data_IF_540331208297
#
_entry.id   IF_540331208297
#
_cell.length_a   1.000
_cell.length_b   1.000
_cell.length_c   1.000
_cell.angle_alpha   90.00
_cell.angle_beta   90.00
_cell.angle_gamma   90.00
#
_symmetry.space_group_name_H-M   'P 1'
#
loop_
_entity.id
_entity.type
_entity.pdbx_description
1 polymer ?
#
# COMPACT_ATOMS: atom_id res chain seq x y z
N UNK A 1 -7.18 6.64 -14.28
CA UNK A 1 -7.97 5.78 -13.70
C UNK A 1 -8.81 6.51 -13.27
N UNK A 2 -9.79 5.39 -13.03
CA UNK A 2 -11.28 6.27 -12.57
C UNK A 2 -11.69 5.67 -11.48
N UNK A 3 -11.25 4.76 -10.56
CA UNK A 3 -11.16 4.88 -9.21
C UNK A 3 -10.32 4.32 -8.10
N UNK A 4 -10.29 4.94 -7.21
CA UNK A 4 -9.11 5.23 -6.49
C UNK A 4 -9.40 6.05 -4.22
N UNK A 5 -9.01 5.29 -3.56
CA UNK A 5 -9.01 5.86 -2.17
C UNK A 5 -7.74 5.28 -1.22
N UNK A 6 -8.11 6.13 -0.34
CA UNK A 6 -7.26 5.87 1.07
C UNK A 6 -7.47 4.60 2.02
N UNK A 7 -7.50 3.64 2.57
CA UNK A 7 -8.39 3.24 3.58
C UNK A 7 -7.19 2.65 4.20
N UNK A 8 -7.59 1.88 5.46
CA UNK A 8 -7.08 1.36 6.62
C UNK A 8 -6.87 -0.13 6.46
N UNK A 9 -5.92 -0.99 6.55
CA UNK A 9 -5.88 -2.27 6.52
C UNK A 9 -6.92 -3.00 8.32
N UNK A 10 -7.70 -3.17 8.98
CA UNK A 10 -8.34 -3.58 10.00
C UNK A 10 -7.92 -5.18 10.21
N UNK A 11 -7.58 -6.01 9.55
CA UNK A 11 -7.47 -7.53 9.61
C UNK A 11 -8.00 -8.06 8.21
N UNK A 12 -7.62 -9.78 8.69
CA UNK A 12 -8.00 -11.03 7.81
C UNK A 12 -8.61 -11.39 8.57
N UNK A 13 -10.08 -11.97 7.89
CA UNK A 13 -10.82 -12.85 8.32
C UNK A 13 -11.71 -13.94 6.72
N UNK A 14 -12.56 -14.76 6.98
CA UNK A 14 -12.87 -15.51 6.12
C UNK A 14 -14.18 -15.17 6.06
N UNK A 15 -14.56 -15.90 4.70
CA UNK A 15 -16.31 -15.52 4.30
C UNK A 15 -16.68 -16.35 3.64
N UNK A 16 -17.20 -17.50 3.02
CA UNK A 16 -18.07 -18.52 2.21
C UNK A 16 -18.67 -17.75 1.23
N UNK A 17 -18.42 -18.18 0.04
CA UNK A 17 -19.44 -17.76 -1.03
C UNK A 17 -20.51 -18.33 -0.89
N UNK A 18 -21.32 -18.91 -1.88
CA UNK A 18 -22.69 -19.21 -2.27
C UNK A 18 -22.91 -20.46 -2.07
N UNK A 19 -21.66 -21.35 -2.95
CA UNK A 19 -21.30 -22.59 -2.93
C UNK A 19 -21.07 -22.99 -2.02
N UNK A 20 -20.62 -22.16 -0.68
CA UNK A 20 -19.89 -22.82 0.70
C UNK A 20 -18.35 -23.21 0.55
N UNK A 21 -17.92 -22.43 -0.05
CA UNK A 21 -16.57 -22.35 -0.55
C UNK A 21 -16.16 -21.62 0.38
N UNK A 22 -14.78 -21.20 1.14
CA UNK A 22 -14.05 -20.48 2.11
C UNK A 22 -12.75 -19.46 1.09
N UNK A 23 -13.41 -18.12 1.23
CA UNK A 23 -12.93 -17.20 0.83
C UNK A 23 -11.84 -16.40 1.83
N UNK A 24 -10.68 -16.41 1.67
CA UNK A 24 -10.07 -15.71 2.42
C UNK A 24 -9.90 -14.30 2.53
N UNK A 25 -10.66 -13.39 3.00
CA UNK A 25 -10.81 -12.02 2.70
C UNK A 25 -9.65 -10.76 3.44
N UNK A 26 -9.09 -9.73 2.92
CA UNK A 26 -8.72 -8.62 4.02
C UNK A 26 -9.55 -7.81 4.20
N UNK A 27 -9.95 -7.09 5.17
CA UNK A 27 -10.55 -5.89 5.90
C UNK A 27 -9.99 -4.47 5.44
N UNK A 28 -10.59 -3.52 4.79
CA UNK A 28 -10.29 -2.69 4.59
C UNK A 28 -11.24 -1.49 4.62
N UNK A 29 -10.64 -0.89 6.06
CA UNK A 29 -11.64 0.48 6.24
C UNK A 29 -11.06 1.64 5.40
N UNK A 30 -12.13 1.90 4.23
CA UNK A 30 -11.84 3.23 3.10
C UNK A 30 -12.54 4.19 2.63
N UNK A 31 -11.98 5.13 3.18
CA UNK A 31 -12.74 6.19 3.81
C UNK A 31 -13.29 6.81 4.83
N UNK A 32 -14.08 7.80 5.05
CA UNK A 32 -13.97 8.64 4.37
C UNK A 32 -13.08 9.58 4.22
N UNK A 33 -12.62 9.90 2.40
CA UNK A 33 -11.57 10.68 2.34
C UNK A 33 -12.10 11.77 2.07
N UNK A 34 -11.27 13.32 2.29
CA UNK A 34 -12.05 14.36 1.89
C UNK A 34 -10.49 15.16 1.32
N UNK A 35 -11.51 15.89 -0.32
CA UNK A 35 -10.99 16.24 -1.55
C UNK A 35 -10.03 17.78 -0.32
N UNK A 36 -8.74 17.60 -0.65
CA UNK A 36 -8.50 19.10 -0.08
C UNK A 36 -7.69 19.69 -0.92
N UNK A 37 -7.65 19.46 -2.12
CA UNK A 37 -7.29 20.31 -3.01
C UNK A 37 -7.34 19.87 -5.09
N UNK A 38 -7.69 20.50 -5.71
CA UNK A 38 -7.94 19.76 -7.12
C UNK A 38 -6.55 20.74 -8.13
N UNK A 39 -5.83 19.83 -8.49
CA UNK A 39 -4.79 20.15 -9.41
C UNK A 39 -5.21 20.10 -10.54
N UNK A 40 -4.86 21.59 -11.59
CA UNK A 40 -5.08 21.72 -13.12
C UNK A 40 -3.89 21.94 -14.09
N UNK A 41 -4.23 21.44 -14.96
CA UNK A 41 -3.18 21.52 -15.85
C UNK A 41 -2.05 22.75 -16.09
N UNK A 42 -3.21 24.20 -16.27
CA UNK A 42 -2.75 25.17 -16.08
C UNK A 42 -1.79 25.74 -14.72
N UNK A 43 -2.36 25.29 -13.61
CA UNK A 43 -1.70 26.12 -12.54
C UNK A 43 -0.50 24.80 -12.02
N UNK A 44 -0.40 23.78 -11.87
CA UNK A 44 0.22 22.67 -11.60
C UNK A 44 0.99 22.14 -12.35
N UNK A 45 0.62 22.16 -14.08
CA UNK A 45 1.30 21.68 -14.98
C UNK A 45 0.44 19.97 -15.11
N UNK A 46 -0.11 19.53 -14.14
CA UNK A 46 -1.08 18.35 -13.97
C UNK A 46 -2.15 18.37 -13.72
N UNK A 47 -2.79 17.30 -14.27
CA UNK A 47 -4.62 17.05 -13.18
C UNK A 47 -4.24 16.05 -12.68
N UNK A 48 -4.87 16.48 -10.60
CA UNK A 48 -4.86 15.41 -10.03
C UNK A 48 -5.64 15.93 -8.97
N UNK A 49 -6.09 15.05 -8.02
CA UNK A 49 -6.68 15.30 -6.96
C UNK A 49 -5.90 14.86 -5.62
N UNK A 50 -6.09 16.05 -4.82
CA UNK A 50 -5.56 15.51 -3.61
C UNK A 50 -6.39 15.45 -2.25
N UNK A 51 -6.35 14.09 -1.66
CA UNK A 51 -7.18 13.62 -0.71
C UNK A 51 -6.72 13.59 0.46
N UNK A 52 -7.29 13.82 1.67
CA UNK A 52 -6.72 13.77 2.82
C UNK A 52 -7.45 12.75 3.91
N UNK A 53 -7.05 11.95 4.18
CA UNK A 53 -7.54 10.76 5.38
C UNK A 53 -6.74 10.51 6.39
N UNK A 54 -8.07 10.25 7.42
CA UNK A 54 -7.70 9.91 8.82
C UNK A 54 -7.44 10.96 9.75
N UNK A 55 -7.90 10.78 10.85
CA UNK A 55 -8.03 11.96 12.08
C UNK A 55 -6.56 12.04 12.75
N UNK A 56 -6.53 13.49 12.48
CA UNK A 56 -5.76 13.21 13.99
C UNK A 56 -5.74 14.80 14.13
N UNK A 57 -4.99 14.91 16.05
CA UNK A 57 -5.45 16.53 16.24
C UNK A 57 -4.77 17.34 16.25
N UNK A 58 -5.08 18.32 16.27
CA UNK A 58 -5.01 19.70 15.81
C UNK A 58 -3.23 19.78 15.71
N UNK A 59 -3.12 19.73 17.70
CA UNK A 59 -2.17 20.07 18.46
C UNK A 59 -1.05 19.22 17.52
N UNK A 60 -0.59 18.20 16.50
CA UNK A 60 -0.13 17.45 16.26
C UNK A 60 0.53 17.93 14.83
N UNK A 61 -0.42 18.94 14.29
CA UNK A 61 -0.01 19.96 13.25
C UNK A 61 0.34 20.56 13.02
N UNK A 62 1.63 20.82 12.10
CA UNK A 62 2.23 21.95 11.74
C UNK A 62 1.49 23.32 11.38
N UNK A 63 2.16 24.28 11.65
CA UNK A 63 1.53 25.58 11.09
C UNK A 63 1.04 25.63 9.57
N UNK A 64 2.21 25.17 8.84
CA UNK A 64 2.06 25.17 7.05
C UNK A 64 1.17 24.37 6.56
N UNK A 65 1.13 22.82 7.25
CA UNK A 65 0.30 22.08 7.16
C UNK A 65 -1.30 22.42 7.57
N UNK A 66 -1.52 23.09 8.58
CA UNK A 66 -2.70 24.09 9.03
C UNK A 66 -3.09 24.83 8.54
N UNK A 67 -2.56 25.43 7.54
CA UNK A 67 -2.62 26.32 6.55
C UNK A 67 -2.89 26.09 5.41
N UNK A 68 -2.55 24.82 5.20
CA UNK A 68 -2.76 24.03 3.86
C UNK A 68 -4.73 23.76 3.93
N UNK A 69 -5.31 23.31 4.98
CA UNK A 69 -6.53 22.81 5.69
C UNK A 69 -7.32 23.68 5.80
N UNK A 70 -6.42 24.55 6.26
CA UNK A 70 -8.07 25.90 6.35
C UNK A 70 -8.28 26.71 5.11
N UNK A 71 -7.18 27.02 3.97
CA UNK A 71 -7.60 27.30 2.98
C UNK A 71 -8.26 26.04 2.28
N UNK A 72 -8.48 25.12 2.38
CA UNK A 72 -9.52 24.06 1.99
C UNK A 72 -11.16 24.13 2.76
N UNK A 73 -10.84 24.66 3.67
CA UNK A 73 -12.18 24.90 4.44
C UNK A 73 -12.25 23.58 5.43
N UNK A 74 -11.34 22.50 5.37
CA UNK A 74 -11.32 21.34 5.85
C UNK A 74 -10.62 20.84 6.78
N UNK A 75 -11.53 20.04 7.91
CA UNK A 75 -10.54 19.58 9.23
C UNK A 75 -9.48 18.61 9.12
N UNK A 76 -8.71 19.09 9.50
CA UNK A 76 -7.03 18.56 9.66
C UNK A 76 -6.94 17.02 9.27
N UNK A 77 -6.23 16.25 8.48
CA UNK A 77 -6.34 14.89 7.72
C UNK A 77 -4.86 14.17 8.63
N UNK A 78 -4.64 13.37 8.72
CA UNK A 78 -3.08 12.55 8.80
C UNK A 78 -2.61 12.17 8.11
N UNK A 79 -3.05 11.81 6.68
CA UNK A 79 -2.46 11.43 5.51
C UNK A 79 -3.09 12.10 3.94
N UNK A 80 -2.02 12.65 3.36
CA UNK A 80 -2.74 13.80 2.30
C UNK A 80 -1.77 12.88 0.94
N UNK A 81 -2.56 12.78 -0.04
CA UNK A 81 -2.30 11.92 -1.46
C UNK A 81 -2.89 12.34 -2.30
N UNK A 82 -2.10 12.40 -3.41
CA UNK A 82 -2.74 12.60 -4.80
C UNK A 82 -2.99 11.21 -5.91
N UNK A 83 -4.26 11.95 -6.18
CA UNK A 83 -4.69 10.63 -7.48
C UNK A 83 -4.87 11.29 -8.53
N UNK A 84 -4.38 10.83 -10.25
CA UNK A 84 -4.66 11.28 -11.03
C UNK A 84 -5.71 10.60 -11.80
N UNK A 85 -6.81 11.34 -11.60
CA UNK A 85 -8.10 10.70 -12.01
C UNK A 85 -8.31 11.18 -13.33
N UNK A 86 -9.15 10.50 -14.32
CA UNK A 86 -9.03 10.88 -15.39
C UNK A 86 -10.31 12.17 -15.74
N UNK A 87 -11.29 12.21 -14.96
CA UNK A 87 -12.22 12.88 -14.02
C UNK A 87 -11.89 14.28 -12.96
N UNK A 88 -10.73 14.27 -12.90
CA UNK A 88 -10.25 15.20 -11.66
C UNK A 88 -10.66 16.38 -11.74
N UNK A 89 -11.63 17.27 -12.61
CA UNK A 89 -12.10 18.72 -13.17
C UNK A 89 -13.37 18.26 -12.43
N UNK A 90 -13.76 17.49 -12.34
CA UNK A 90 -15.76 16.78 -11.68
C UNK A 90 -15.28 17.23 -9.90
N UNK A 91 -14.72 16.80 -9.58
CA UNK A 91 -14.09 16.48 -7.74
C UNK A 91 -14.11 18.39 -7.65
N UNK A 92 -14.92 18.41 -6.04
CA UNK A 92 -14.43 19.89 -5.93
C UNK A 92 -13.91 20.02 -4.52
N UNK A 93 -13.26 20.81 -4.27
CA UNK A 93 -12.93 20.80 -2.50
C UNK A 93 -13.52 20.59 -0.97
N UNK A 94 -13.55 20.11 -0.50
CA UNK A 94 -14.30 19.37 0.72
C UNK A 94 -15.07 18.34 0.07
N UNK A 95 -15.17 17.62 -1.30
CA UNK A 95 -16.29 16.67 -1.26
C UNK A 95 -15.35 15.21 -0.74
N UNK A 96 -16.62 14.72 -0.27
CA UNK A 96 -16.20 13.57 0.40
C UNK A 96 -16.21 11.86 -0.80
N UNK A 97 -15.27 11.09 -0.69
CA UNK A 97 -14.96 9.79 -1.24
C UNK A 97 -15.28 8.89 -0.59
N UNK A 98 -15.54 8.04 -0.53
CA UNK A 98 -16.26 6.95 0.53
C UNK A 98 -16.04 5.44 -0.49
N UNK A 99 -16.31 4.50 0.13
CA UNK A 99 -16.47 2.76 0.00
C UNK A 99 -16.92 2.86 -1.50
N UNK A 100 -18.58 3.62 -1.44
CA UNK A 100 -19.50 3.54 -2.54
C UNK A 100 -18.94 3.70 -3.90
N UNK A 101 -18.18 4.16 -4.30
CA UNK A 101 -17.14 4.10 -5.72
C UNK A 101 -16.97 2.80 -6.03
N UNK A 102 -16.80 1.59 -5.44
CA UNK A 102 -16.15 0.48 -6.15
C UNK A 102 -17.60 -0.69 -5.66
N UNK A 103 -17.51 -1.53 -6.54
CA UNK A 103 -18.49 -2.40 -6.79
C UNK A 103 -18.14 -3.82 -6.24
N UNK A 104 -18.93 -4.92 -5.89
CA UNK A 104 -18.22 -6.33 -5.85
C UNK A 104 -18.06 -7.08 -7.32
N UNK A 105 -16.90 -7.58 -7.11
CA UNK A 105 -16.54 -8.32 -8.37
C UNK A 105 -15.41 -7.01 -9.00
N UNK A 106 -15.17 -5.80 -8.53
CA UNK A 106 -14.30 -4.75 -8.98
C UNK A 106 -12.90 -5.58 -8.55
N UNK A 107 -11.67 -5.23 -9.91
CA UNK A 107 -10.26 -5.66 -9.72
C UNK A 107 -9.84 -4.29 -9.46
N UNK A 108 -8.53 -4.50 -8.00
CA UNK A 108 -8.29 -3.66 -7.63
C UNK A 108 -6.94 -3.85 -7.07
N UNK A 109 -6.00 -2.80 -7.57
CA UNK A 109 -4.35 -2.73 -6.54
C UNK A 109 -4.26 -1.96 -5.34
N UNK A 110 -3.73 -2.78 -4.67
CA UNK A 110 -3.74 -2.52 -3.14
C UNK A 110 -1.75 -1.89 -3.02
N UNK A 111 -1.81 -1.07 -2.45
CA UNK A 111 -0.33 -0.83 -2.46
C UNK A 111 -0.24 0.21 -0.75
N UNK A 112 0.71 -1.17 -0.22
CA UNK A 112 1.12 -0.20 1.31
C UNK A 112 2.68 -0.50 1.53
N UNK A 113 3.07 -0.19 2.47
CA UNK A 113 4.55 -0.61 3.27
C UNK A 113 4.23 -1.80 3.97
N UNK A 114 4.99 -2.66 2.90
CA UNK A 114 4.80 -4.11 3.86
C UNK A 114 5.81 -4.44 5.58
N UNK A 115 5.34 -5.27 6.29
CA UNK A 115 5.97 -5.59 7.67
C UNK A 115 7.74 -5.92 7.62
N UNK A 116 7.80 -4.83 8.21
CA UNK A 116 9.17 -5.08 8.69
C UNK A 116 9.86 -6.00 9.19
N UNK A 117 11.27 -7.00 8.59
CA UNK A 117 11.35 -8.13 8.85
C UNK A 117 13.21 -7.63 10.01
N UNK A 118 12.89 -6.72 9.75
CA UNK A 118 14.65 -5.93 10.64
C UNK A 118 15.80 -6.77 9.33
N UNK A 119 17.36 -6.50 10.26
CA UNK A 119 18.29 -7.22 9.06
C UNK A 119 18.36 -8.44 9.27
N UNK A 120 18.32 -8.83 8.00
CA UNK A 120 18.36 -10.49 7.78
C UNK A 120 19.47 -11.09 7.04
N UNK A 121 19.78 -12.08 6.76
CA UNK A 121 20.35 -12.80 6.33
C UNK A 121 20.27 -13.16 5.06
N UNK A 122 21.15 -13.72 4.14
CA UNK A 122 20.89 -13.74 2.91
C UNK A 122 20.38 -14.65 2.70
N UNK A 123 20.14 -15.55 2.74
CA UNK A 123 19.10 -17.03 3.16
C UNK A 123 17.97 -16.70 3.31
N UNK A 124 17.91 -15.54 4.26
CA UNK A 124 16.18 -15.22 3.74
C UNK A 124 15.68 -14.37 3.13
N UNK A 125 16.48 -13.16 3.31
CA UNK A 125 16.10 -11.91 2.21
C UNK A 125 16.39 -12.40 0.48
N UNK A 126 17.42 -13.28 0.33
CA UNK A 126 17.78 -13.38 -0.97
C UNK A 126 17.26 -14.94 -1.57
N UNK A 127 16.92 -16.06 -0.48
CA UNK A 127 15.96 -17.46 -0.68
C UNK A 127 17.55 -17.85 -1.26
N UNK A 128 18.54 -17.38 -0.41
CA UNK A 128 19.94 -18.63 -1.37
C UNK A 128 20.02 -19.75 -0.12
N UNK A 129 20.62 -20.43 -1.17
CA UNK A 129 20.98 -22.08 -0.38
C UNK A 129 21.55 -22.19 1.31
N UNK A 130 21.52 -23.00 2.43
CA UNK A 130 22.21 -22.93 3.52
C UNK A 130 23.41 -24.20 3.21
N UNK A 131 24.34 -24.40 3.75
CA UNK A 131 25.25 -25.06 3.76
C UNK A 131 24.88 -26.30 4.43
N UNK A 132 25.94 -27.41 4.55
CA UNK A 132 25.47 -28.77 4.77
C UNK A 132 25.06 -28.66 6.93
N UNK A 133 24.14 -29.12 7.36
CA UNK A 133 24.37 -29.31 8.72
C UNK A 133 24.74 -30.52 9.61
N UNK A 134 25.12 -31.40 8.50
CA UNK A 134 26.01 -32.56 9.46
C UNK A 134 27.64 -32.45 9.25
N UNK A 135 28.02 -34.04 8.79
CA UNK A 135 29.08 -34.35 8.10
C UNK A 135 30.13 -33.01 8.79
N UNK A 136 30.49 -32.60 10.03
CA UNK A 136 31.43 -31.79 10.37
C UNK A 136 31.51 -30.23 9.58
N UNK A 137 30.32 -30.14 9.08
CA UNK A 137 30.35 -28.77 8.69
C UNK A 137 30.16 -27.36 9.55
N UNK A 138 31.15 -26.48 9.18
CA UNK A 138 30.74 -25.29 10.15
C UNK A 138 30.30 -24.19 9.32
N UNK A 139 29.64 -24.61 7.69
CA UNK A 139 29.17 -23.30 7.42
C UNK A 139 27.46 -23.89 7.18
N UNK A 140 26.92 -23.54 7.71
CA UNK A 140 25.38 -23.56 7.34
C UNK A 140 24.27 -22.41 7.70
N UNK A 141 24.81 -21.45 7.64
CA UNK A 141 23.90 -19.86 7.24
C UNK A 141 24.94 -18.75 6.90
N UNK A 142 25.52 -19.09 6.30
CA UNK A 142 26.83 -17.48 5.88
C UNK A 142 26.24 -17.35 4.08
N UNK A 143 26.76 -15.97 4.09
CA UNK A 143 26.44 -15.67 2.77
C UNK A 143 27.02 -15.93 1.32
N UNK A 144 27.83 -16.98 1.66
CA UNK A 144 29.28 -17.48 0.77
C UNK A 144 30.04 -16.64 -0.14
N UNK A 145 30.66 -16.67 -0.96
CA UNK A 145 31.80 -16.31 -1.90
C UNK A 145 31.27 -14.49 -2.44
N UNK A 146 32.04 -13.50 -2.25
CA UNK A 146 31.71 -12.46 -2.83
C UNK A 146 32.14 -12.76 -4.27
N UNK A 147 32.60 -13.38 -4.76
CA UNK A 147 33.18 -13.52 -6.21
C UNK A 147 34.74 -14.17 -6.25
N UNK A 148 35.34 -13.96 -7.65
CA UNK A 148 36.90 -14.17 -7.69
C UNK A 148 37.57 -13.62 -7.24
N UNK A 149 38.47 -14.21 -7.19
CA UNK A 149 39.96 -12.96 -6.71
C UNK A 149 40.59 -11.59 -6.77
N UNK A 150 41.65 -12.30 -8.07
CA UNK A 150 42.22 -11.20 -8.61
C UNK A 150 41.69 -10.48 -9.74
N UNK A 151 41.03 -11.03 -10.63
CA UNK A 151 39.97 -10.79 -11.51
C UNK A 151 38.45 -11.07 -11.44
N UNK A 152 37.62 -9.90 -11.13
CA UNK A 152 37.63 -8.39 -11.30
C UNK A 152 38.48 -7.86 -10.61
N UNK A 153 39.15 -7.96 -9.14
CA UNK A 153 39.21 -7.41 -7.72
C UNK A 153 38.01 -6.75 -7.57
N UNK A 154 37.21 -6.79 -7.10
CA UNK A 154 35.67 -6.06 -6.91
C UNK A 154 34.63 -6.95 -6.79
N UNK A 155 33.96 -6.56 -6.04
CA UNK A 155 32.54 -7.21 -5.79
C UNK A 155 31.58 -6.44 -6.65
N UNK A 156 30.71 -7.01 -7.55
CA UNK A 156 29.88 -6.86 -8.43
C UNK A 156 28.72 -6.01 -7.63
N UNK A 157 28.35 -4.88 -8.65
CA UNK A 157 26.84 -4.30 -8.34
C UNK A 157 25.80 -5.60 -8.44
N UNK A 158 24.86 -5.19 -6.92
CA UNK A 158 24.09 -6.04 -7.65
C UNK A 158 24.22 -7.83 -6.49
N UNK A 159 25.20 -7.77 -5.90
CA UNK A 159 25.20 -8.99 -4.86
C UNK A 159 24.11 -8.72 -4.08
N UNK A 160 23.59 -9.98 -3.56
CA UNK A 160 22.90 -10.03 -2.98
C UNK A 160 23.99 -10.69 -1.89
N UNK A 161 23.10 -9.44 -0.86
CA UNK A 161 23.74 -9.41 0.51
C UNK A 161 22.90 -9.52 1.64
N UNK A 162 23.14 -9.55 3.03
CA UNK A 162 22.75 -9.34 4.20
C UNK A 162 22.17 -7.78 4.59
N UNK A 163 21.15 -7.83 4.76
CA UNK A 163 20.89 -6.38 5.16
C UNK A 163 18.85 -6.16 5.09
N UNK A 164 18.23 -5.32 5.46
CA UNK A 164 16.77 -4.89 5.80
C UNK A 164 15.97 -5.33 5.04
N UNK A 165 15.27 -6.10 5.23
CA UNK A 165 14.17 -7.10 4.43
C UNK A 165 12.85 -6.27 5.46
N UNK A 166 12.10 -6.22 4.08
CA UNK A 166 10.70 -5.48 4.23
C UNK A 166 10.33 -4.14 4.65
N UNK A 167 9.48 -3.63 5.23
CA UNK A 167 9.60 -1.88 5.66
C UNK A 167 9.01 -1.21 4.45
N UNK A 168 8.84 -1.61 3.10
CA UNK A 168 9.67 -1.17 1.96
C UNK A 168 8.07 -1.05 0.87
N UNK A 169 7.54 -0.26 0.21
CA UNK A 169 6.55 -0.23 -0.36
C UNK A 169 6.58 -1.19 -1.36
N UNK A 170 5.15 -1.78 -1.17
CA UNK A 170 4.82 -3.42 -1.98
C UNK A 170 3.38 -2.87 -2.99
N UNK A 171 2.73 -3.33 -3.94
CA UNK A 171 1.73 -3.28 -4.47
C UNK A 171 1.59 -4.66 -5.25
N UNK A 172 -0.09 -5.23 -4.61
CA UNK A 172 -0.29 -6.30 -4.71
C UNK A 172 -1.27 -5.97 -6.16
N UNK A 173 -1.53 -6.86 -7.06
CA UNK A 173 -2.31 -6.81 -8.16
C UNK A 173 -3.58 -7.14 -8.60
N UNK A 174 -4.71 -6.23 -9.05
CA UNK A 174 -5.28 -7.62 -9.77
C UNK A 174 -5.77 -8.31 -8.80
N UNK A 175 -6.65 -8.11 -7.11
CA UNK A 175 -7.01 -8.49 -6.01
C UNK A 175 -8.72 -8.04 -6.43
N UNK A 176 -9.47 -9.20 -6.12
CA UNK A 176 -10.88 -8.79 -6.23
C UNK A 176 -11.55 -8.82 -5.00
N UNK A 177 -12.40 -7.45 -5.11
CA UNK A 177 -13.27 -7.04 -3.83
C UNK A 177 -15.15 -8.18 -4.31
N UNK A 178 -14.98 -8.59 -3.23
CA UNK A 178 -15.81 -9.63 -2.48
C UNK A 178 -16.96 -8.95 -2.61
N UNK A 179 -17.36 -8.08 -1.39
CA UNK A 179 -17.90 -7.08 -0.91
C UNK A 179 -18.16 -5.97 -0.29
N UNK A 180 -18.60 -4.91 -0.78
CA UNK A 180 -18.82 -3.56 -0.20
C UNK A 180 -19.52 -3.76 1.04
N UNK A 181 -19.54 -2.97 1.63
CA UNK A 181 -20.67 -2.50 3.18
C UNK A 181 -20.29 -0.66 3.22
N UNK A 182 -21.18 0.08 2.36
CA UNK A 182 -20.92 1.50 1.99
C UNK A 182 -21.53 2.14 3.62
N UNK A 183 -22.06 1.62 4.38
CA UNK A 183 -22.53 2.41 5.89
C UNK A 183 -21.96 2.06 6.82
N UNK A 184 -20.81 1.16 6.38
CA UNK A 184 -19.21 1.22 7.79
C UNK A 184 -17.96 1.31 6.71
N UNK A 185 -18.09 2.25 5.38
CA UNK A 185 -17.25 2.00 4.64
C UNK A 185 -15.89 0.89 4.41
N UNK A 186 -16.38 -0.45 4.62
CA UNK A 186 -15.55 -1.36 4.11
C UNK A 186 -15.66 -1.77 3.00
N UNK A 187 -14.41 -2.07 2.98
CA UNK A 187 -13.81 -3.58 1.68
C UNK A 187 -13.53 -4.75 2.26
N UNK A 188 -14.46 -5.95 1.66
CA UNK A 188 -13.53 -7.17 2.10
C UNK A 188 -12.76 -7.58 0.66
N UNK A 189 -11.55 -7.52 0.55
CA UNK A 189 -10.87 -7.67 -0.42
C UNK A 189 -10.43 -9.54 -0.37
N UNK A 190 -10.43 -10.13 -1.84
CA UNK A 190 -10.06 -11.35 -1.35
C UNK A 190 -8.36 -11.64 -1.52
N UNK A 191 -8.03 -12.31 -0.63
CA UNK A 191 -6.11 -12.63 -0.29
C UNK A 191 -5.76 -11.63 0.34
N UNK A 192 -4.35 -11.49 0.50
CA UNK A 192 -3.41 -10.46 1.57
C UNK A 192 -3.32 -9.77 0.62
N UNK A 193 -3.43 -8.24 1.83
CA UNK A 193 -3.42 -7.31 1.34
C UNK A 193 -1.97 -6.59 1.82
N UNK A 194 -1.02 -6.03 1.62
CA UNK A 194 0.83 -5.71 2.33
C UNK A 194 0.51 -4.62 3.69
N UNK A 195 1.11 -4.94 4.23
CA UNK A 195 1.02 -4.29 5.68
C UNK A 195 0.77 -4.87 6.89
N UNK A 196 1.26 -4.11 8.13
CA UNK A 196 0.43 -4.44 9.33
C UNK A 196 -0.79 -4.34 9.44
N UNK A 197 -1.86 -4.57 10.33
CA UNK A 197 -2.80 -3.96 10.91
C UNK A 197 -2.71 -2.33 11.37
N UNK A 198 -3.66 -1.67 11.10
CA UNK A 198 -3.99 -0.11 11.20
C UNK A 198 -2.58 0.56 10.04
N UNK A 199 -2.30 -0.21 9.33
CA UNK A 199 -1.77 0.78 7.86
C UNK A 199 -2.19 1.36 6.86
N UNK A 200 -1.68 2.01 6.70
CA UNK A 200 -2.87 3.09 5.39
C UNK A 200 -2.18 2.21 3.86
N UNK A 201 -3.53 1.88 3.42
CA UNK A 201 -3.32 1.27 2.13
C UNK A 201 -3.95 2.04 1.09
N UNK A 202 -3.37 2.22 -0.16
CA UNK A 202 -3.70 2.59 -0.98
C UNK A 202 -4.17 2.10 -1.96
N UNK A 203 -5.61 2.30 -2.14
CA UNK A 203 -6.15 1.38 -3.20
C UNK A 203 -6.41 2.24 -4.76
N UNK A 204 -6.18 1.66 -5.64
CA UNK A 204 -6.46 1.90 -7.03
C UNK A 204 -7.16 0.59 -7.80
N UNK A 205 -8.34 1.40 -9.17
CA UNK A 205 -8.45 0.65 -10.00
C UNK A 205 -7.69 -0.32 -10.37
N UNK A 206 -7.40 -1.32 -10.91
CA UNK A 206 -6.36 -2.49 -11.54
C UNK A 206 -5.98 -2.02 -12.76
N UNK A 207 -4.76 -2.14 -12.99
CA UNK A 207 -4.24 -1.45 -14.85
C UNK A 207 -4.21 -3.29 -15.27
N UNK A 208 -4.66 -3.88 -14.58
CA UNK A 208 -4.30 -5.39 -15.34
C UNK A 208 -5.59 -5.96 -15.19
N UNK A 209 -6.58 -4.99 -14.93
CA UNK A 209 -8.40 -6.19 -14.95
C UNK A 209 -8.81 -6.10 -16.72
N UNK A 210 -9.01 -6.93 -16.91
CA UNK A 210 -9.52 -7.80 -18.28
C UNK A 210 -11.29 -7.26 -18.24
#
# INVERSE_FOLDING_TARGET
MKKAILATKIGMTQIFDEEGMLVPVTVLQAGPCVVTQVKTEENDGYAAVQVGFGEIREKLVNKPEKGHFDKAGVAVKRFLREFRFENAAEYAVGQEIKADMFEAGDHIDATAISKGKGFQGAIKRHGQSRGPMTHGSKYHRHAGSNGAASDPSRVLKGKKMPGQMGHVQVTVQNLEIVRVDAENNLLLVKGAVPGPKKSLVTIKESVKSL
#
